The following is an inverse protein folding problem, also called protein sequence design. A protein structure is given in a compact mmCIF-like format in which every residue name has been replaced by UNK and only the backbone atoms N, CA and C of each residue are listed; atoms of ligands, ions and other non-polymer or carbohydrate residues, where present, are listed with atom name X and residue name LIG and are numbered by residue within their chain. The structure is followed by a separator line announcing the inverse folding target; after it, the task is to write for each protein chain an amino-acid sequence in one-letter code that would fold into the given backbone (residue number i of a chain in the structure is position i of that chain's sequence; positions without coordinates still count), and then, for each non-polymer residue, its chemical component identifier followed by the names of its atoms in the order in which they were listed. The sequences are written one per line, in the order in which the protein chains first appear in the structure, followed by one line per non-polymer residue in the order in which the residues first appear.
data_IF_555932927393
#
_entry.id   IF_555932927393
#
_cell.length_a   1.000
_cell.length_b   1.000
_cell.length_c   1.000
_cell.angle_alpha   90.00
_cell.angle_beta   90.00
_cell.angle_gamma   90.00
#
_symmetry.space_group_name_H-M   'P 1'
#
loop_
_entity.id
_entity.type
_entity.pdbx_description
1 polymer ?
#
# COMPACT_ATOMS: atom_id res chain seq x y z
N UNK A 1 -29.66 2.50 13.78
CA UNK A 1 -29.39 1.42 14.52
C UNK A 1 -30.85 0.89 13.98
N UNK A 2 -30.76 -0.71 13.89
CA UNK A 2 -31.85 -1.50 13.54
C UNK A 2 -32.15 -2.35 14.10
N UNK A 3 -33.53 -2.80 14.45
CA UNK A 3 -33.65 -3.75 15.33
C UNK A 3 -34.98 -4.99 14.64
N UNK A 4 -34.79 -6.23 14.84
CA UNK A 4 -35.81 -6.82 14.32
C UNK A 4 -35.81 -8.18 14.51
N UNK A 5 -36.83 -8.72 14.86
CA UNK A 5 -37.09 -9.95 14.70
C UNK A 5 -37.90 -11.35 14.01
N UNK A 6 -37.78 -12.60 13.90
CA UNK A 6 -37.95 -13.95 13.53
C UNK A 6 -36.97 -14.89 13.41
N UNK A 7 -37.57 -15.46 12.23
CA UNK A 7 -36.72 -16.82 12.02
C UNK A 7 -36.36 -16.93 10.60
N UNK A 8 -35.92 -16.10 9.81
CA UNK A 8 -35.20 -15.80 8.62
C UNK A 8 -34.20 -15.23 8.86
N UNK A 9 -33.49 -15.45 7.39
CA UNK A 9 -32.34 -13.88 7.65
C UNK A 9 -32.58 -13.09 7.84
N UNK A 10 -31.71 -11.80 8.82
CA UNK A 10 -32.37 -10.72 8.95
C UNK A 10 -31.11 -9.48 8.25
N UNK A 11 -31.38 -8.61 7.18
CA UNK A 11 -30.17 -7.87 7.25
C UNK A 11 -30.32 -6.43 7.79
N UNK A 12 -29.65 -5.94 8.53
CA UNK A 12 -29.79 -4.39 9.11
C UNK A 12 -28.82 -3.44 8.35
N UNK A 13 -29.75 -2.33 7.21
CA UNK A 13 -29.30 -1.34 7.07
C UNK A 13 -28.60 -0.34 7.81
N UNK A 14 -27.25 -0.50 8.30
CA UNK A 14 -26.77 0.29 9.45
C UNK A 14 -25.41 1.12 9.01
N UNK A 15 -25.84 2.58 9.53
CA UNK A 15 -24.82 3.75 8.76
C UNK A 15 -24.92 4.52 9.90
N UNK A 16 -24.24 5.57 9.42
CA UNK A 16 -24.36 6.52 10.26
C UNK A 16 -25.21 7.87 9.48
N UNK A 17 -26.09 7.52 8.51
CA UNK A 17 -26.82 8.77 7.87
C UNK A 17 -25.83 8.99 6.33
N UNK A 18 -24.53 8.88 6.47
CA UNK A 18 -23.99 9.08 4.59
C UNK A 18 -22.99 7.53 4.39
N UNK A 19 -23.29 6.73 4.84
CA UNK A 19 -22.68 5.56 4.47
C UNK A 19 -23.69 4.87 5.10
N UNK A 20 -24.00 3.54 4.13
CA UNK A 20 -24.92 2.49 4.44
C UNK A 20 -24.34 0.89 4.40
N UNK A 21 -24.13 0.37 5.19
CA UNK A 21 -23.44 -1.26 5.26
C UNK A 21 -24.39 -2.16 5.54
N UNK A 22 -24.18 -3.09 5.57
CA UNK A 22 -24.93 -4.75 5.72
C UNK A 22 -24.56 -5.15 7.11
N UNK A 23 -25.28 -5.01 8.05
CA UNK A 23 -24.89 -6.29 8.81
C UNK A 23 -26.06 -7.19 8.84
N UNK A 24 -25.61 -8.65 8.99
CA UNK A 24 -26.55 -9.43 8.80
C UNK A 24 -26.80 -10.72 9.76
N UNK A 25 -27.82 -11.28 9.98
CA UNK A 25 -27.44 -12.97 10.82
C UNK A 25 -28.12 -13.50 9.54
N UNK A 26 -27.61 -14.85 9.92
CA UNK A 26 -28.65 -15.91 8.52
C UNK A 26 -27.82 -17.05 9.59
N UNK A 27 -28.44 -18.23 9.06
CA UNK A 27 -28.56 -19.85 9.61
C UNK A 27 -28.47 -19.63 11.25
N UNK A 28 -29.67 -18.46 11.37
CA UNK A 28 -30.15 -18.79 13.15
C UNK A 28 -30.37 -20.74 13.20
N UNK A 29 -29.78 -21.22 14.76
CA UNK A 29 -30.35 -21.96 15.16
C UNK A 29 -31.78 -22.46 15.79
N UNK A 30 -32.31 -20.78 16.32
CA UNK A 30 -33.63 -20.89 16.97
C UNK A 30 -33.89 -19.38 16.51
N UNK A 31 -34.89 -19.11 16.28
CA UNK A 31 -35.40 -17.66 16.60
C UNK A 31 -34.73 -16.48 17.91
N UNK A 32 -34.73 -15.16 16.71
CA UNK A 32 -33.75 -14.62 17.89
C UNK A 32 -33.75 -13.16 17.38
N UNK A 33 -33.43 -12.69 18.65
CA UNK A 33 -33.52 -10.72 18.48
C UNK A 33 -32.16 -10.52 18.73
N UNK A 34 -32.12 -9.46 17.93
CA UNK A 34 -30.68 -9.01 17.57
C UNK A 34 -30.84 -7.29 17.13
N UNK A 35 -29.49 -6.99 18.28
CA UNK A 35 -29.56 -5.10 17.78
C UNK A 35 -28.21 -5.11 17.02
N UNK A 36 -28.30 -4.27 15.75
CA UNK A 36 -27.08 -3.94 15.16
C UNK A 36 -26.77 -2.43 14.80
N UNK A 37 -25.43 -2.23 14.56
CA UNK A 37 -24.63 -0.77 14.43
C UNK A 37 -23.42 -0.89 14.21
N UNK A 38 -23.44 0.11 12.65
CA UNK A 38 -22.02 0.31 12.00
C UNK A 38 -21.50 1.75 12.82
N UNK A 39 -20.23 1.40 12.68
CA UNK A 39 -19.07 2.40 13.20
C UNK A 39 -17.86 2.71 12.45
N UNK A 40 -17.42 3.90 12.11
CA UNK A 40 -16.29 4.31 11.60
C UNK A 40 -15.19 3.77 12.39
N UNK A 41 -14.10 3.79 11.72
CA UNK A 41 -13.01 3.79 12.24
C UNK A 41 -12.52 2.59 13.84
N UNK A 42 -11.83 1.31 13.24
CA UNK A 42 -11.82 0.44 14.31
C UNK A 42 -10.40 0.46 15.34
N UNK A 43 -10.54 0.76 16.31
CA UNK A 43 -9.99 1.51 17.61
C UNK A 43 -8.79 0.80 17.94
N UNK A 44 -8.75 -0.83 17.55
CA UNK A 44 -8.02 -1.87 18.29
C UNK A 44 -7.40 -2.63 16.93
N UNK A 45 -6.36 -2.49 15.35
CA UNK A 45 -5.86 -2.77 15.04
C UNK A 45 -5.00 -3.72 14.84
N UNK A 46 -3.76 -3.64 16.07
CA UNK A 46 -3.12 -4.07 16.66
C UNK A 46 -2.41 -5.58 17.43
N UNK A 47 -4.02 -5.33 18.31
CA UNK A 47 -4.50 -7.12 19.00
C UNK A 47 -5.18 -7.72 18.09
N UNK A 48 -4.44 -9.12 17.33
CA UNK A 48 -4.59 -10.25 16.38
C UNK A 48 -4.07 -11.07 17.03
N UNK A 49 -5.22 -12.04 16.96
CA UNK A 49 -4.94 -13.43 16.91
C UNK A 49 -4.90 -14.20 15.77
N UNK A 50 -3.95 -15.34 16.19
CA UNK A 50 -3.75 -15.95 15.10
C UNK A 50 -5.22 -17.20 14.24
N UNK A 51 -5.12 -17.03 13.40
CA UNK A 51 -4.60 -16.65 11.78
C UNK A 51 -5.11 -15.19 11.39
N UNK A 52 -5.86 -14.15 12.41
CA UNK A 52 -6.07 -12.69 11.78
C UNK A 52 -4.39 -11.99 11.41
N UNK A 53 -3.97 -11.72 10.65
CA UNK A 53 -2.81 -11.00 10.27
C UNK A 53 -3.07 -9.21 9.79
N UNK A 54 -4.15 -8.95 9.84
CA UNK A 54 -4.74 -7.36 9.83
C UNK A 54 -6.11 -7.62 9.50
N UNK A 55 -6.82 -6.68 10.22
CA UNK A 55 -8.51 -5.94 10.20
C UNK A 55 -8.40 -4.65 9.61
N UNK A 56 -9.58 -4.42 8.92
CA UNK A 56 -9.98 -3.00 8.79
C UNK A 56 -9.85 -2.02 9.55
N UNK A 57 -9.07 -0.83 9.35
CA UNK A 57 -8.90 -0.12 10.11
C UNK A 57 -10.33 1.03 10.36
N UNK A 58 -11.20 1.05 9.00
CA UNK A 58 -11.54 2.09 8.53
C UNK A 58 -12.92 1.94 9.13
N UNK A 59 -13.09 0.67 9.07
CA UNK A 59 -15.15 0.36 9.59
C UNK A 59 -15.52 -1.40 10.15
N UNK A 60 -15.97 -1.22 11.38
CA UNK A 60 -16.74 -2.21 12.70
C UNK A 60 -17.90 -2.09 12.35
N UNK A 61 -18.87 -3.45 13.10
CA UNK A 61 -19.80 -3.39 13.63
C UNK A 61 -19.96 -4.05 14.55
N UNK A 62 -20.96 -3.04 15.60
CA UNK A 62 -21.14 -3.99 16.98
C UNK A 62 -22.86 -4.54 16.94
N UNK A 63 -22.86 -6.29 17.10
CA UNK A 63 -24.33 -6.56 17.09
C UNK A 63 -24.31 -8.06 18.25
N UNK A 64 -25.71 -6.78 18.89
CA UNK A 64 -26.00 -7.39 20.14
C UNK A 64 -26.68 -8.65 20.50
N UNK A 65 -26.58 -9.84 20.78
CA UNK A 65 -27.50 -10.80 20.60
C UNK A 65 -28.71 -10.33 21.93
N UNK A 66 -29.70 -9.99 21.64
CA UNK A 66 -30.73 -9.65 22.99
C UNK A 66 -31.80 -11.07 23.32
N UNK A 67 -31.43 -12.34 22.44
CA UNK A 67 -32.45 -13.48 22.16
C UNK A 67 -32.23 -14.28 21.41
N UNK A 68 -32.18 -15.87 21.33
CA UNK A 68 -31.65 -16.36 20.27
C UNK A 68 -30.48 -17.22 20.61
N UNK A 69 -30.27 -18.05 19.66
CA UNK A 69 -29.47 -18.96 19.30
C UNK A 69 -28.05 -19.01 18.89
N UNK A 70 -27.08 -19.65 18.31
CA UNK A 70 -26.10 -19.39 17.29
C UNK A 70 -26.67 -18.95 16.40
N UNK A 71 -25.84 -18.22 15.35
CA UNK A 71 -25.94 -17.62 14.07
C UNK A 71 -24.80 -17.07 13.06
N UNK A 72 -24.65 -17.04 11.96
CA UNK A 72 -23.66 -16.60 11.53
C UNK A 72 -24.04 -15.60 10.98
N UNK A 73 -22.79 -14.07 11.32
CA UNK A 73 -22.42 -12.86 10.98
C UNK A 73 -22.16 -12.63 9.46
N UNK A 74 -23.14 -11.71 8.48
CA UNK A 74 -22.50 -11.51 7.32
C UNK A 74 -22.69 -10.20 7.31
N UNK A 75 -21.50 -10.04 6.87
CA UNK A 75 -20.94 -8.27 6.71
C UNK A 75 -20.32 -8.11 5.38
N UNK A 76 -20.57 -6.70 4.61
CA UNK A 76 -20.24 -6.40 3.25
C UNK A 76 -19.05 -5.62 3.18
N UNK A 77 -18.33 -5.13 2.41
CA UNK A 77 -17.86 -3.86 1.84
C UNK A 77 -18.12 -2.84 0.22
N UNK A 78 -17.89 -1.98 0.25
CA UNK A 78 -18.06 -1.38 -0.59
C UNK A 78 -17.30 -0.20 -0.35
N UNK A 79 -16.08 -0.22 -1.19
CA UNK A 79 -15.19 0.71 -1.46
C UNK A 79 -15.30 2.05 -2.02
N UNK A 80 -16.30 2.14 -2.85
CA UNK A 80 -16.73 3.67 -3.19
C UNK A 80 -17.29 4.48 -2.24
N UNK A 81 -17.64 3.76 -1.21
CA UNK A 81 -18.48 4.31 0.74
C UNK A 81 -17.16 4.75 1.54
N UNK A 82 -16.77 3.70 1.40
CA UNK A 82 -15.46 3.44 2.91
C UNK A 82 -14.35 2.86 2.31
N UNK A 83 -13.25 3.29 2.32
CA UNK A 83 -11.74 2.55 1.29
C UNK A 83 -11.95 1.30 2.37
N UNK A 84 -11.70 0.23 1.51
CA UNK A 84 -11.93 -0.76 1.87
C UNK A 84 -10.07 -1.23 1.70
N UNK A 85 -9.22 -2.22 2.12
CA UNK A 85 -8.03 -2.44 2.71
C UNK A 85 -7.99 -3.70 1.53
N UNK A 86 -6.66 -3.44 0.22
CA UNK A 86 -6.59 -4.50 -0.45
C UNK A 86 -6.09 -6.08 -0.48
N UNK A 87 -7.17 -6.72 0.25
CA UNK A 87 -7.35 -7.72 1.27
C UNK A 87 -7.62 -8.87 -0.46
N UNK A 88 -6.86 -9.90 -0.65
CA UNK A 88 -6.78 -11.02 -1.36
C UNK A 88 -8.49 -11.83 -0.95
N UNK A 89 -9.38 -11.78 -1.88
CA UNK A 89 -10.66 -12.31 -1.51
C UNK A 89 -10.42 -13.45 -0.72
N UNK A 90 -9.64 -14.87 -1.61
CA UNK A 90 -9.59 -15.84 -0.74
C UNK A 90 -9.24 -15.85 1.00
N UNK A 91 -8.33 -14.59 1.36
CA UNK A 91 -7.85 -14.32 2.78
C UNK A 91 -8.51 -13.46 3.46
N UNK A 92 -10.16 -13.15 3.10
CA UNK A 92 -10.40 -11.91 3.44
C UNK A 92 -11.80 -13.18 4.61
N UNK A 93 -12.03 -12.86 5.62
CA UNK A 93 -12.43 -13.29 6.99
C UNK A 93 -13.45 -12.40 7.94
N UNK A 94 -14.04 -12.89 8.55
CA UNK A 94 -14.88 -12.35 9.96
C UNK A 94 -14.26 -12.69 10.97
N UNK A 95 -13.76 -11.68 11.80
CA UNK A 95 -13.31 -11.15 13.35
C UNK A 95 -14.40 -10.87 13.91
N UNK A 96 -14.08 -11.69 15.73
CA UNK A 96 -14.54 -11.19 16.47
C UNK A 96 -13.64 -10.78 17.40
N UNK A 97 -14.30 -9.53 17.93
CA UNK A 97 -13.55 -8.89 19.54
C UNK A 97 -13.68 -9.90 20.74
N UNK A 98 -12.98 -10.83 21.38
CA UNK A 98 -13.13 -11.16 22.47
C UNK A 98 -11.94 -11.15 23.31
N UNK A 99 -11.35 -11.35 24.47
CA UNK A 99 -10.62 -11.59 25.62
C UNK A 99 -9.44 -10.28 24.82
N UNK A 100 -9.97 -9.35 24.81
CA UNK A 100 -8.96 -7.97 24.08
C UNK A 100 -7.91 -8.17 23.05
N UNK A 101 -8.41 -9.08 21.62
CA UNK A 101 -8.04 -8.89 20.87
C UNK A 101 -9.08 -9.52 19.99
N UNK A 102 -8.67 -9.42 18.20
CA UNK A 102 -9.62 -10.09 17.40
C UNK A 102 -9.25 -11.49 16.90
N UNK A 103 -10.55 -11.86 16.90
CA UNK A 103 -10.32 -13.48 16.44
C UNK A 103 -11.06 -14.30 15.45
N UNK A 104 -10.38 -14.78 14.73
CA UNK A 104 -11.18 -15.37 13.78
C UNK A 104 -12.49 -16.23 13.71
N UNK A 105 -13.73 -16.06 13.21
CA UNK A 105 -14.47 -16.74 13.38
C UNK A 105 -15.15 -17.29 11.97
N UNK A 106 -14.22 -17.56 10.57
CA UNK A 106 -14.37 -17.95 9.41
C UNK A 106 -14.79 -17.13 8.49
N UNK A 107 -15.16 -17.13 7.10
CA UNK A 107 -15.44 -16.63 6.45
C UNK A 107 -15.08 -16.85 4.97
N UNK A 108 -16.42 -16.97 4.32
CA UNK A 108 -16.14 -17.27 3.15
C UNK A 108 -17.04 -15.62 1.93
N UNK A 109 -15.90 -15.00 1.26
CA UNK A 109 -15.95 -13.67 0.90
C UNK A 109 -16.20 -14.33 -0.77
N UNK A 110 -17.14 -13.17 -0.98
CA UNK A 110 -17.72 -13.49 -2.74
C UNK A 110 -17.76 -12.33 -2.93
N UNK A 111 -17.77 -11.57 -4.47
CA UNK A 111 -17.72 -10.21 -4.91
C UNK A 111 -16.16 -9.64 -5.69
N UNK A 112 -15.67 -8.53 -5.46
CA UNK A 112 -14.82 -7.89 -5.60
C UNK A 112 -14.08 -7.49 -4.58
N UNK A 113 -12.96 -7.80 -4.35
CA UNK A 113 -12.37 -7.24 -3.12
C UNK A 113 -11.51 -5.94 -3.33
N UNK A 114 -11.67 -5.07 -4.44
CA UNK A 114 -11.70 -3.78 -5.15
C UNK A 114 -12.67 -2.89 -5.17
N UNK A 115 -13.82 -3.19 -5.57
CA UNK A 115 -15.35 -2.44 -5.56
C UNK A 115 -15.93 -2.90 -4.30
N UNK A 116 -16.55 -4.16 -4.24
CA UNK A 116 -17.41 -4.52 -3.05
C UNK A 116 -17.76 -6.18 -2.94
N UNK A 117 -18.19 -6.40 -2.13
CA UNK A 117 -18.24 -7.98 -1.77
C UNK A 117 -19.12 -8.15 -0.35
N UNK A 118 -19.62 -9.68 -0.08
CA UNK A 118 -19.86 -9.66 0.91
C UNK A 118 -18.85 -10.88 1.74
N UNK A 119 -19.22 -10.83 3.12
CA UNK A 119 -18.33 -12.00 3.73
C UNK A 119 -19.33 -12.35 4.99
N UNK A 120 -19.49 -14.11 5.14
CA UNK A 120 -19.79 -14.55 6.33
C UNK A 120 -19.28 -15.36 6.86
N UNK A 121 -19.61 -15.15 7.92
CA UNK A 121 -18.63 -16.04 9.04
C UNK A 121 -19.20 -17.31 9.41
N UNK A 122 -18.37 -18.61 9.92
CA UNK A 122 -18.92 -19.55 10.91
C UNK A 122 -19.95 -19.30 11.89
N UNK A 123 -20.86 -20.04 12.42
CA UNK A 123 -21.92 -20.17 13.38
C UNK A 123 -21.07 -19.43 14.67
N UNK A 124 -21.55 -18.55 15.02
CA UNK A 124 -20.93 -17.83 16.20
C UNK A 124 -22.18 -17.86 17.25
N UNK A 125 -21.91 -18.55 18.43
CA UNK A 125 -23.10 -18.30 19.84
C UNK A 125 -22.64 -16.78 20.29
N UNK A 126 -21.26 -16.17 20.53
CA UNK A 126 -21.10 -14.74 21.11
C UNK A 126 -20.91 -13.97 20.06
N UNK A 127 -21.82 -12.58 20.44
CA UNK A 127 -21.82 -11.69 19.70
C UNK A 127 -21.22 -10.18 20.53
N UNK A 128 -20.97 -9.35 19.71
CA UNK A 128 -20.75 -7.84 19.92
C UNK A 128 -19.62 -7.17 18.78
N UNK A 129 -18.86 -6.79 19.15
CA UNK A 129 -17.70 -6.30 18.00
C UNK A 129 -17.66 -7.29 16.88
N UNK A 130 -17.83 -7.10 15.69
CA UNK A 130 -17.23 -8.02 14.52
C UNK A 130 -16.19 -6.53 13.56
N UNK A 131 -15.30 -7.20 13.03
CA UNK A 131 -15.10 -6.78 12.16
C UNK A 131 -14.47 -7.49 10.28
N UNK A 132 -14.49 -6.83 9.55
CA UNK A 132 -13.63 -8.00 8.24
C UNK A 132 -12.08 -7.43 8.33
N UNK A 133 -11.70 -9.10 8.16
CA UNK A 133 -9.85 -9.01 8.37
C UNK A 133 -9.40 -9.88 7.43
N UNK A 134 -8.38 -10.20 7.40
CA UNK A 134 -7.29 -11.03 6.62
C UNK A 134 -6.33 -11.89 6.97
N UNK A 135 -6.51 -13.26 6.48
CA UNK A 135 -5.34 -14.11 7.50
C UNK A 135 -4.27 -13.85 6.72
N UNK A 136 -3.77 -12.88 5.85
CA UNK A 136 -2.63 -12.37 5.15
C UNK A 136 -2.21 -11.14 4.72
N UNK A 137 -1.48 -10.60 5.24
CA UNK A 137 -0.67 -9.20 4.89
C UNK A 137 -0.15 -8.91 3.11
N UNK A 138 -1.34 -8.80 2.48
CA UNK A 138 -1.14 -7.92 0.51
C UNK A 138 -0.38 -6.52 1.37
N UNK A 139 0.89 -7.01 1.23
CA UNK A 139 1.69 -5.50 0.62
C UNK A 139 1.86 -5.18 -0.45
N UNK A 140 1.68 -3.78 -0.82
CA UNK A 140 2.19 -3.10 -1.91
C UNK A 140 3.76 -3.48 -1.73
N UNK A 141 3.93 -3.61 -3.25
CA UNK A 141 5.66 -4.56 -3.53
C UNK A 141 6.05 -3.40 -3.05
N UNK A 142 7.06 -4.24 -1.93
CA UNK A 142 8.18 -2.97 -1.21
C UNK A 142 9.33 -3.74 -1.69
N UNK A 143 9.68 -2.49 -2.70
CA UNK A 143 11.10 -2.36 -3.41
C UNK A 143 12.19 -2.31 -2.26
N UNK A 144 12.89 -3.02 -1.84
CA UNK A 144 13.64 -3.14 -0.76
C UNK A 144 14.77 -2.16 -1.15
N UNK A 145 15.24 -2.02 -2.26
CA UNK A 145 16.87 -1.73 -2.77
C UNK A 145 16.60 -1.60 -4.33
N UNK A 146 16.83 -0.23 -4.60
CA UNK A 146 17.50 -0.06 -5.87
C UNK A 146 18.61 1.20 -6.45
N UNK A 147 19.41 0.44 -7.11
CA UNK A 147 20.56 1.00 -7.17
C UNK A 147 21.33 0.74 -9.11
N UNK A 148 22.07 1.43 -9.50
CA UNK A 148 22.47 1.64 -10.59
C UNK A 148 24.36 1.38 -10.44
N UNK A 149 25.01 1.13 -11.01
CA UNK A 149 26.39 0.76 -11.08
C UNK A 149 27.08 0.55 -12.77
N UNK A 150 28.33 1.73 -12.52
CA UNK A 150 29.07 0.83 -13.95
C UNK A 150 30.27 -0.12 -13.55
N UNK A 151 29.89 -0.90 -14.84
CA UNK A 151 30.75 -2.23 -14.71
C UNK A 151 31.23 -2.35 -16.15
N UNK A 152 32.84 -2.39 -16.04
CA UNK A 152 32.99 -2.73 -17.84
C UNK A 152 32.53 -2.37 -18.82
N UNK A 153 32.48 -1.04 -18.58
CA UNK A 153 31.52 0.04 -19.71
C UNK A 153 30.18 0.01 -19.89
N UNK A 154 29.88 -0.67 -19.05
CA UNK A 154 27.94 -1.09 -19.03
C UNK A 154 27.52 -0.36 -17.84
N UNK A 155 25.80 -0.32 -17.71
CA UNK A 155 26.12 -0.26 -16.53
C UNK A 155 24.66 -1.37 -15.98
N UNK A 156 25.30 -1.99 -14.80
CA UNK A 156 24.22 -2.73 -13.81
C UNK A 156 23.08 -2.04 -13.17
N UNK A 157 21.82 -2.09 -13.94
CA UNK A 157 20.73 -1.40 -12.58
C UNK A 157 20.16 -2.71 -12.04
N UNK A 158 20.12 -2.86 -10.28
CA UNK A 158 19.92 -3.60 -9.37
C UNK A 158 18.70 -3.55 -8.78
N UNK A 159 18.31 -4.06 -8.29
CA UNK A 159 16.59 -3.99 -7.78
C UNK A 159 16.57 -5.12 -6.77
N UNK A 160 15.98 -5.08 -5.69
CA UNK A 160 15.66 -6.51 -4.43
C UNK A 160 14.53 -6.04 -4.51
N UNK A 161 13.51 -6.84 -4.93
CA UNK A 161 11.76 -7.21 -4.27
C UNK A 161 11.66 -8.01 -2.79
N UNK A 162 11.18 -7.59 -1.95
CA UNK A 162 10.96 -8.87 -0.62
C UNK A 162 9.90 -9.54 -0.75
N UNK A 163 9.08 -9.31 -1.52
CA UNK A 163 7.85 -9.58 -1.83
C UNK A 163 6.63 -9.25 -3.11
N UNK A 164 6.55 -10.22 -3.59
CA UNK A 164 5.79 -9.83 -5.01
C UNK A 164 4.31 -10.65 -5.20
N UNK A 165 3.34 -9.75 -5.38
CA UNK A 165 2.30 -10.49 -5.76
C UNK A 165 1.10 -9.50 -6.78
N UNK A 166 0.59 -10.54 -8.00
CA UNK A 166 -0.06 -9.94 -8.60
C UNK A 166 0.53 -8.39 -9.96
N UNK A 167 2.05 -8.72 -10.30
CA UNK A 167 2.49 -7.93 -10.46
C UNK A 167 3.00 -8.80 -11.91
N UNK A 168 2.69 -7.80 -12.84
CA UNK A 168 3.19 -8.23 -14.73
C UNK A 168 4.84 -8.07 -14.59
N UNK A 169 5.44 -7.30 -14.96
CA UNK A 169 6.88 -7.00 -14.79
C UNK A 169 7.20 -5.85 -14.41
N UNK A 170 8.58 -5.87 -14.32
CA UNK A 170 9.09 -4.01 -14.08
C UNK A 170 9.82 -3.86 -15.26
N UNK A 171 9.63 -2.32 -16.06
CA UNK A 171 10.20 -1.61 -16.87
C UNK A 171 10.98 -1.05 -16.15
N UNK A 172 12.30 -1.45 -16.94
CA UNK A 172 13.49 -0.41 -16.34
C UNK A 172 13.69 0.81 -17.80
N UNK A 173 14.07 1.85 -17.30
CA UNK A 173 13.80 3.37 -17.52
C UNK A 173 14.95 4.08 -17.50
N UNK A 174 15.35 4.63 -18.75
CA UNK A 174 16.70 5.41 -18.60
C UNK A 174 16.19 6.70 -18.97
N UNK A 175 17.01 8.00 -18.51
CA UNK A 175 17.27 9.35 -18.57
C UNK A 175 18.72 9.35 -19.20
N UNK A 176 18.92 10.62 -20.04
CA UNK A 176 20.47 11.03 -19.46
C UNK A 176 19.67 12.99 -19.24
N UNK A 177 18.97 13.28 -18.73
CA UNK A 177 18.58 14.91 -18.60
C UNK A 177 17.63 14.65 -16.95
N UNK A 178 17.56 13.68 -16.63
CA UNK A 178 16.59 13.47 -15.39
C UNK A 178 15.12 13.77 -15.39
N UNK A 179 14.74 14.26 -16.56
CA UNK A 179 13.31 14.27 -16.95
C UNK A 179 12.51 14.01 -17.52
N UNK A 180 13.39 13.23 -19.07
CA UNK A 180 12.77 12.37 -20.00
C UNK A 180 12.89 11.38 -19.91
N UNK A 181 12.14 10.13 -19.20
CA UNK A 181 12.67 8.68 -19.08
C UNK A 181 11.92 7.89 -20.51
N UNK A 182 12.39 6.82 -20.92
CA UNK A 182 12.56 6.03 -21.95
C UNK A 182 12.84 4.93 -21.76
N UNK A 183 11.91 3.31 -21.87
CA UNK A 183 11.89 2.26 -21.92
C UNK A 183 13.41 1.73 -22.61
N UNK A 184 14.40 0.70 -21.23
CA UNK A 184 14.91 0.06 -21.85
C UNK A 184 15.12 -0.95 -21.80
N UNK A 185 14.72 -1.54 -21.32
CA UNK A 185 13.67 -2.85 -21.37
C UNK A 185 13.19 -3.85 -19.85
N UNK A 186 12.60 -4.74 -20.52
CA UNK A 186 11.33 -5.80 -19.31
C UNK A 186 12.30 -6.55 -18.55
N UNK A 187 11.79 -6.58 -17.39
CA UNK A 187 11.88 -8.17 -16.51
C UNK A 187 10.81 -8.44 -15.93
N UNK A 188 10.33 -9.88 -16.17
CA UNK A 188 9.09 -10.26 -15.68
C UNK A 188 9.34 -10.86 -14.37
N UNK A 189 8.39 -10.17 -13.19
CA UNK A 189 8.10 -10.42 -12.03
C UNK A 189 8.07 -11.96 -11.70
N UNK A 190 8.64 -12.47 -10.63
CA UNK A 190 8.54 -13.93 -10.10
C UNK A 190 7.41 -14.06 -9.65
N UNK A 191 6.55 -13.41 -9.01
CA UNK A 191 5.39 -13.49 -8.16
C UNK A 191 5.46 -13.82 -6.67
N UNK A 192 6.31 -13.74 -6.24
CA UNK A 192 6.97 -14.59 -5.26
C UNK A 192 6.95 -13.80 -3.60
N UNK A 193 6.59 -14.88 -2.55
CA UNK A 193 6.65 -14.36 -1.27
C UNK A 193 8.21 -14.37 -0.44
N UNK A 194 9.15 -14.63 -0.99
CA UNK A 194 10.60 -15.05 -0.86
C UNK A 194 11.48 -13.47 -1.03
N UNK A 195 12.23 -13.05 -1.21
CA UNK A 195 12.87 -11.92 -1.34
C UNK A 195 13.75 -12.26 -2.83
N UNK A 196 13.47 -11.02 -3.57
CA UNK A 196 14.31 -11.71 -5.42
C UNK A 196 14.93 -10.37 -5.33
N UNK A 197 16.60 -11.15 -5.94
CA UNK A 197 17.53 -10.09 -6.55
C UNK A 197 17.02 -10.17 -8.23
N UNK A 198 17.13 -8.88 -8.95
CA UNK A 198 16.81 -8.53 -10.42
C UNK A 198 18.82 -7.98 -10.97
N UNK A 199 18.96 -8.15 -12.43
CA UNK A 199 19.97 -7.53 -12.74
C UNK A 199 19.42 -7.32 -14.15
N UNK A 200 19.25 -6.05 -14.50
CA UNK A 200 19.50 -5.51 -15.99
C UNK A 200 20.68 -4.56 -16.40
N UNK A 201 20.73 -4.85 -17.81
CA UNK A 201 22.65 -4.51 -18.07
C UNK A 201 22.21 -3.36 -18.89
N UNK A 202 22.61 -2.04 -19.33
CA UNK A 202 22.01 -0.90 -20.11
C UNK A 202 23.90 -1.55 -20.27
N UNK A 203 23.80 -1.42 -22.06
CA UNK A 203 25.28 -1.78 -22.74
C UNK A 203 25.50 0.28 -23.25
N UNK A 204 24.21 0.65 -22.93
CA UNK A 204 24.79 2.02 -23.17
C UNK A 204 25.74 3.25 -22.97
N UNK A 205 26.42 3.81 -23.69
CA UNK A 205 27.88 4.33 -23.23
C UNK A 205 26.87 5.41 -21.98
N UNK A 206 27.54 6.63 -20.85
CA UNK A 206 27.14 7.25 -19.96
C UNK A 206 28.15 8.49 -20.82
N UNK A 207 27.21 9.61 -21.31
CA UNK A 207 28.24 10.59 -21.97
C UNK A 207 28.98 11.78 -20.54
N UNK A 208 27.86 12.17 -19.80
CA UNK A 208 28.39 12.51 -18.54
C UNK A 208 27.37 11.90 -17.15
N UNK A 209 26.53 11.92 -17.06
CA UNK A 209 25.63 11.30 -16.43
C UNK A 209 24.35 10.51 -17.27
N UNK A 210 23.63 9.75 -16.29
CA UNK A 210 22.46 8.99 -16.60
C UNK A 210 21.69 8.34 -16.09
N UNK A 211 20.48 8.25 -15.34
CA UNK A 211 19.38 8.32 -14.74
C UNK A 211 18.55 7.22 -14.77
N UNK A 212 18.70 6.05 -13.97
CA UNK A 212 17.48 5.54 -13.78
C UNK A 212 16.41 5.21 -13.03
N UNK A 213 15.13 4.63 -13.49
CA UNK A 213 14.22 4.32 -12.58
C UNK A 213 13.38 3.39 -13.06
N UNK A 214 12.50 2.52 -11.85
CA UNK A 214 11.60 1.25 -12.31
C UNK A 214 10.37 1.73 -12.44
N UNK A 215 9.77 1.44 -13.52
CA UNK A 215 8.45 1.44 -13.53
C UNK A 215 7.91 0.01 -13.41
N UNK A 216 6.94 -0.20 -12.20
CA UNK A 216 6.78 -1.59 -11.62
C UNK A 216 4.95 -1.72 -12.46
N UNK A 217 4.69 -2.84 -13.00
CA UNK A 217 3.78 -2.80 -13.95
C UNK A 217 2.70 -3.69 -13.36
N UNK A 218 1.84 -3.76 -12.39
CA UNK A 218 0.68 -4.93 -11.80
C UNK A 218 -0.01 -5.76 -13.18
N UNK A 219 -0.70 -6.63 -13.11
CA UNK A 219 -1.39 -7.68 -13.65
C UNK A 219 -2.93 -6.57 -14.05
N UNK A 220 -2.90 -6.08 -13.21
CA UNK A 220 -4.23 -4.88 -13.86
C UNK A 220 -3.88 -3.45 -14.25
N UNK A 221 -2.88 -3.49 -14.89
CA UNK A 221 -2.01 -2.39 -15.92
C UNK A 221 -2.27 -1.25 -14.93
N UNK A 222 -2.36 -1.22 -13.39
CA UNK A 222 -1.68 0.17 -12.52
C UNK A 222 0.26 -0.10 -12.54
N UNK A 223 0.10 1.15 -12.20
CA UNK A 223 1.86 0.54 -11.96
C UNK A 223 2.28 2.24 -11.13
N UNK A 224 3.93 1.97 -10.65
CA UNK A 224 4.32 2.99 -9.39
C UNK A 224 5.52 3.21 -10.18
N UNK A 225 6.03 3.94 -9.31
CA UNK A 225 7.86 4.54 -10.04
C UNK A 225 8.58 4.31 -8.69
N UNK A 226 10.20 3.93 -8.87
CA UNK A 226 10.50 3.83 -7.84
C UNK A 226 11.56 5.08 -8.36
N UNK A 227 12.35 5.35 -6.31
CA UNK A 227 13.22 6.39 -6.77
C UNK A 227 14.22 6.70 -8.07
N UNK A 228 14.84 7.53 -8.31
CA UNK A 228 15.77 7.60 -9.31
C UNK A 228 17.60 7.58 -8.92
N UNK A 229 17.70 6.50 -9.14
CA UNK A 229 19.41 5.76 -9.34
C UNK A 229 19.99 6.69 -9.93
N UNK A 230 21.53 7.60 -9.89
CA UNK A 230 22.06 7.90 -10.95
C UNK A 230 23.31 7.91 -10.84
N UNK A 231 23.78 7.38 -11.99
CA UNK A 231 25.14 6.98 -12.74
C UNK A 231 26.11 8.48 -13.00
N UNK A 232 27.12 8.08 -12.94
CA UNK A 232 28.10 9.33 -13.75
C UNK A 232 29.16 8.49 -14.25
N UNK A 233 29.64 9.01 -15.26
CA UNK A 233 30.49 8.55 -16.55
C UNK A 233 32.14 8.87 -15.42
N UNK A 234 32.51 7.90 -14.46
CA UNK A 234 34.09 8.37 -14.24
C UNK A 234 35.09 8.86 -14.70
N UNK A 235 34.84 8.53 -16.00
CA UNK A 235 36.06 8.90 -17.28
C UNK A 235 36.14 10.20 -16.83
N UNK A 236 35.56 11.45 -17.09
CA UNK A 236 35.00 12.20 -16.71
C UNK A 236 35.28 13.17 -15.08
N UNK A 237 36.45 13.30 -14.44
CA UNK A 237 36.38 13.69 -13.13
C UNK A 237 35.90 14.80 -13.03
N UNK A 238 35.50 15.81 -13.99
CA UNK A 238 35.74 17.27 -14.37
C UNK A 238 34.32 18.12 -13.78
N UNK A 239 33.63 17.69 -12.54
CA UNK A 239 32.64 18.21 -12.38
C UNK A 239 32.35 18.85 -10.65
N UNK A 240 31.88 19.92 -10.76
CA UNK A 240 31.69 20.40 -9.34
C UNK A 240 30.43 20.05 -8.76
N UNK A 241 29.41 19.74 -7.90
CA UNK A 241 27.99 19.46 -7.47
C UNK A 241 28.10 20.51 -6.39
N UNK A 242 26.66 21.03 -6.27
CA UNK A 242 25.98 21.45 -5.11
C UNK A 242 24.85 21.14 -5.43
N UNK A 243 24.55 20.32 -4.53
CA UNK A 243 23.23 19.85 -4.01
C UNK A 243 21.77 20.90 -2.99
N UNK A 244 21.00 21.11 -4.58
CA UNK A 244 20.13 22.11 -3.40
C UNK A 244 18.65 21.22 -4.27
N UNK A 245 17.39 21.25 -3.41
CA UNK A 245 17.90 22.00 -1.78
C UNK A 245 18.48 21.62 -0.30
N UNK A 246 18.83 22.26 -0.12
CA UNK A 246 19.39 22.33 1.35
C UNK A 246 18.13 21.33 2.12
N UNK A 247 18.43 19.90 2.39
CA UNK A 247 17.47 19.69 3.67
C UNK A 247 19.34 19.28 5.08
N UNK A 248 18.43 19.88 6.41
CA UNK A 248 19.56 20.32 7.06
C UNK A 248 20.61 21.02 7.35
N UNK A 249 20.41 21.99 7.05
CA UNK A 249 21.67 23.48 7.11
C UNK A 249 22.78 22.92 6.44
N UNK A 250 22.96 21.51 5.66
CA UNK A 250 24.59 21.50 5.21
C UNK A 250 24.62 21.46 4.02
N UNK A 251 25.30 22.14 3.12
CA UNK A 251 25.70 21.92 1.85
C UNK A 251 26.82 21.08 1.57
N UNK A 252 26.82 20.63 1.19
CA UNK A 252 28.35 19.95 0.42
C UNK A 252 28.73 19.93 -0.42
N UNK A 253 30.12 20.20 -0.91
CA UNK A 253 30.88 20.60 -1.67
C UNK A 253 32.06 19.35 -2.21
N UNK A 254 32.29 18.47 -3.53
CA UNK A 254 32.93 17.66 -3.85
C UNK A 254 32.93 18.09 -5.08
N UNK A 255 34.63 18.02 -5.32
CA UNK A 255 35.82 18.13 -6.34
C UNK A 255 36.65 16.47 -6.61
N UNK A 256 36.77 16.79 -8.06
CA UNK A 256 37.83 15.47 -8.47
C UNK A 256 38.94 16.18 -8.36
N UNK A 257 39.92 15.17 -8.03
CA UNK A 257 41.61 15.37 -7.39
C UNK A 257 42.24 16.19 -8.45
N UNK A 258 41.65 16.62 -9.61
CA UNK A 258 42.38 17.88 -10.66
C UNK A 258 41.76 19.42 -10.51
N UNK A 259 40.56 19.59 -9.23
CA UNK A 259 40.54 20.99 -9.32
C UNK A 259 40.63 21.16 -8.20
N UNK A 260 42.04 21.70 -8.09
CA UNK A 260 42.56 22.45 -6.88
C UNK A 260 42.23 24.26 -6.95
N UNK A 261 41.48 25.13 -5.83
CA UNK A 261 41.20 26.17 -6.18
C UNK A 261 40.71 26.80 -4.70
N UNK A 262 40.01 28.31 -5.13
CA UNK A 262 39.24 29.00 -4.18
C UNK A 262 37.99 29.21 -4.80
N UNK A 263 36.83 28.48 -4.26
CA UNK A 263 35.21 28.74 -4.77
C UNK A 263 34.76 29.75 -3.98
N UNK A 264 34.25 30.81 -4.22
CA UNK A 264 33.50 31.67 -3.83
C UNK A 264 31.86 31.64 -4.22
N UNK A 265 31.31 31.17 -3.09
CA UNK A 265 29.50 31.59 -2.81
C UNK A 265 28.96 32.43 -2.61
N UNK A 266 28.26 32.80 -3.70
CA UNK A 266 27.31 34.18 -3.50
C UNK A 266 25.73 33.81 -3.36
N UNK A 267 25.15 33.54 -2.47
CA UNK A 267 23.86 33.61 -2.36
C UNK A 267 23.15 34.54 -3.09
N UNK A 268 22.47 34.69 -4.15
CA UNK A 268 22.02 35.43 -4.49
C UNK A 268 20.30 35.75 -3.49
N UNK A 269 20.68 36.95 -3.00
CA UNK A 269 19.47 37.45 -2.10
C UNK A 269 18.33 38.12 -3.72
N UNK A 270 17.19 37.72 -3.47
CA UNK A 270 16.22 38.83 -4.51
C UNK A 270 16.38 40.27 -4.08
N UNK A 271 17.03 40.82 -4.87
CA UNK A 271 16.63 42.28 -4.30
C UNK A 271 15.28 42.93 -4.87
N UNK A 272 14.64 42.81 -3.22
CA UNK A 272 13.38 43.71 -3.06
C UNK A 272 13.06 45.41 -3.96
N UNK A 273 12.47 45.24 -4.90
CA UNK A 273 12.66 46.69 -5.62
C UNK A 273 11.60 47.17 -4.66
N UNK A 274 12.15 48.69 -4.03
CA UNK A 274 11.33 48.96 -3.51
C UNK A 274 10.38 50.22 -4.60
N UNK A 275 9.36 49.74 -4.54
CA UNK A 275 8.50 51.11 -5.78
C UNK A 275 8.77 52.31 -4.92
N UNK A 276 9.08 53.57 -5.46
CA UNK A 276 8.56 54.92 -4.80
C UNK A 276 7.29 55.17 -4.72
N UNK A 277 7.38 55.75 -3.59
CA UNK A 277 5.28 55.86 -3.33
C UNK A 277 4.99 57.44 -4.15
N UNK A 278 4.05 57.84 -4.54
CA UNK A 278 3.68 58.61 -5.19
C UNK A 278 2.00 58.80 -4.58
#
# INVERSE_FOLDING_TARGET
MGKKIGTTNFSFPVGNGTVERRAGISNLSVSGEFDAKHYGSTTNTSNLAVPIAQVDPNEYWVINKISGGSASVDLNWDNSKVTFPPYALSTIRVAYYTAGQWTNVGGSATGDSFSSGDVSSNSVSSFGSFVIGSTSIVLPLQLVKFSARRKNNTTEVLWTTERESNLSHFEVQRSDDGILFYPIGQVKAANTIQARDYLHTDPAPIKSIAHYRLKTIDTDLKFSYSGIATVYDRRNNSYFRVSNPVLGKNIIIRAGADHNGTYNYYPLCPQRTAYPNR
#
